data_IF_768636946013
#
_entry.id   IF_768636946013
#
_cell.length_a   1.000
_cell.length_b   1.000
_cell.length_c   1.000
_cell.angle_alpha   90.00
_cell.angle_beta   90.00
_cell.angle_gamma   90.00
#
_symmetry.space_group_name_H-M   'P 1'
#
loop_
_entity.id
_entity.type
_entity.pdbx_description
1 polymer ?
#
# COMPACT_ATOMS: atom_id res chain seq x y z
N UNK A 1 21.75 9.16 -1.25
CA UNK A 1 20.82 7.81 -1.73
C UNK A 1 19.06 8.41 -1.70
N UNK A 2 18.53 7.53 -2.76
CA UNK A 2 16.84 8.09 -3.08
C UNK A 2 16.29 7.69 -2.35
N UNK A 3 16.36 6.72 -1.46
CA UNK A 3 15.20 5.46 -0.55
C UNK A 3 15.50 5.87 0.85
N UNK A 4 14.53 6.70 1.82
CA UNK A 4 14.91 6.75 3.10
C UNK A 4 14.35 6.14 3.96
N UNK A 5 13.38 4.89 3.67
CA UNK A 5 12.89 3.93 4.20
C UNK A 5 11.46 3.80 3.69
N UNK A 6 10.99 2.52 4.98
CA UNK A 6 9.26 2.51 4.48
C UNK A 6 8.40 3.63 4.89
N UNK A 7 7.58 3.78 4.32
CA UNK A 7 6.66 5.05 4.55
C UNK A 7 5.22 4.42 4.99
N UNK A 8 4.59 3.38 4.61
CA UNK A 8 3.73 2.49 5.10
C UNK A 8 3.35 1.49 4.23
N UNK A 9 2.64 0.76 5.17
CA UNK A 9 2.29 -1.27 4.60
C UNK A 9 0.70 -1.09 4.13
N UNK A 10 0.59 -1.80 2.95
CA UNK A 10 -1.08 -1.76 2.72
C UNK A 10 -1.25 -3.32 2.85
N UNK A 11 -1.98 -4.18 3.78
CA UNK A 11 -2.30 -5.01 3.90
C UNK A 11 -3.93 -5.01 3.04
N UNK A 12 -4.14 -6.22 2.19
CA UNK A 12 -5.85 -6.45 1.74
C UNK A 12 -6.30 -7.87 2.48
N UNK A 13 -7.65 -7.77 2.57
CA UNK A 13 -8.17 -8.20 3.27
C UNK A 13 -9.55 -8.56 3.26
N UNK A 14 -10.44 -9.45 3.14
CA UNK A 14 -11.37 -10.04 2.88
C UNK A 14 -12.37 -9.58 3.70
N UNK A 15 -11.88 -9.06 5.36
CA UNK A 15 -13.16 -8.83 6.17
C UNK A 15 -12.30 -7.56 6.95
N UNK A 16 -12.85 -6.46 6.65
CA UNK A 16 -11.85 -5.44 7.01
C UNK A 16 -12.45 -5.34 8.92
N UNK A 17 -13.74 -5.53 8.88
CA UNK A 17 -14.28 -5.86 10.65
C UNK A 17 -13.34 -6.66 11.35
N UNK A 18 -13.11 -7.96 10.83
CA UNK A 18 -12.59 -9.09 11.35
C UNK A 18 -10.85 -8.34 11.59
N UNK A 19 -10.50 -7.92 10.35
CA UNK A 19 -8.74 -7.90 10.32
C UNK A 19 -8.38 -6.66 11.57
N UNK A 20 -9.24 -5.34 11.64
CA UNK A 20 -9.41 -4.22 12.39
C UNK A 20 -9.76 -4.57 14.01
N UNK A 21 -10.10 -5.97 14.46
CA UNK A 21 -10.06 -6.39 15.54
C UNK A 21 -8.80 -6.64 15.68
N UNK A 22 -8.23 -8.14 14.96
CA UNK A 22 -6.92 -8.41 14.85
C UNK A 22 -5.50 -7.17 15.21
N UNK A 23 -5.99 -6.33 14.48
CA UNK A 23 -4.26 -5.23 14.29
C UNK A 23 -4.92 -3.89 15.38
N UNK A 24 -5.93 -3.98 16.07
CA UNK A 24 -6.03 -3.08 17.08
C UNK A 24 -5.76 -3.55 18.81
N UNK A 25 -6.02 -5.04 18.58
CA UNK A 25 -5.38 -5.31 19.43
C UNK A 25 -3.59 -5.88 19.93
N UNK A 26 -3.29 -6.05 18.17
CA UNK A 26 -1.69 -6.04 18.12
C UNK A 26 -1.30 -4.57 18.69
N UNK A 27 -2.08 -3.74 17.99
CA UNK A 27 -0.82 -2.42 18.19
C UNK A 27 -1.41 -1.80 19.34
N UNK A 28 -2.70 -2.06 19.97
CA UNK A 28 -3.16 -1.13 21.00
C UNK A 28 -3.75 0.50 21.00
N UNK A 29 -3.86 0.51 19.52
CA UNK A 29 -4.30 1.71 19.08
C UNK A 29 -5.77 1.11 17.88
N UNK A 30 -6.89 2.29 17.61
CA UNK A 30 -7.72 2.33 16.79
C UNK A 30 -7.76 3.16 15.92
N UNK A 31 -8.32 2.71 14.27
CA UNK A 31 -7.26 2.93 13.36
C UNK A 31 -8.78 4.43 12.62
N UNK A 32 -8.30 5.26 12.01
CA UNK A 32 -8.68 6.19 11.47
C UNK A 32 -9.56 5.56 10.09
N UNK A 33 -10.92 5.54 9.50
CA UNK A 33 -11.52 4.84 8.55
C UNK A 33 -12.01 5.72 7.52
N UNK A 34 -11.82 5.33 6.48
CA UNK A 34 -12.61 6.01 5.27
C UNK A 34 -12.70 5.14 3.80
N UNK A 35 -13.36 5.48 3.49
CA UNK A 35 -13.92 5.29 2.01
C UNK A 35 -13.26 5.34 1.03
N UNK A 36 -12.76 4.79 -0.23
CA UNK A 36 -12.27 5.40 -1.02
C UNK A 36 -12.72 5.34 -2.32
N UNK A 37 -13.65 5.93 -3.08
CA UNK A 37 -14.61 6.14 -4.13
C UNK A 37 -13.32 5.40 -5.50
N UNK A 38 -12.67 6.23 -5.94
CA UNK A 38 -11.04 5.78 -6.84
C UNK A 38 -11.13 4.09 -6.94
N UNK A 39 -10.80 3.84 -5.64
CA UNK A 39 -10.61 2.47 -5.47
C UNK A 39 -11.71 1.17 -5.04
N UNK A 40 -12.54 2.41 -4.89
CA UNK A 40 -13.80 1.00 -4.58
C UNK A 40 -13.52 0.37 -3.41
N UNK A 41 -13.31 1.20 -2.47
CA UNK A 41 -12.72 -0.01 -1.47
C UNK A 41 -12.69 0.66 0.08
N UNK A 42 -12.65 -0.10 1.25
CA UNK A 42 -12.96 0.72 2.40
C UNK A 42 -11.71 0.58 2.95
N UNK A 43 -10.91 1.40 3.97
CA UNK A 43 -9.44 1.52 4.70
C UNK A 43 -9.77 1.84 6.08
N UNK A 44 -8.60 1.38 6.35
CA UNK A 44 -8.53 1.90 7.95
C UNK A 44 -7.22 2.09 8.02
N UNK A 45 -6.41 2.98 8.89
CA UNK A 45 -5.13 3.63 8.49
C UNK A 45 -4.80 3.51 10.05
N UNK A 46 -4.12 2.92 10.63
CA UNK A 46 -3.08 3.14 11.61
C UNK A 46 -1.73 3.68 11.76
N UNK A 47 -2.03 5.03 11.99
CA UNK A 47 -0.73 6.09 12.46
C UNK A 47 0.00 5.73 13.42
N UNK A 48 1.41 5.78 13.11
CA UNK A 48 2.59 5.71 14.19
C UNK A 48 3.06 7.07 14.66
N UNK A 49 3.45 7.23 15.48
CA UNK A 49 3.98 8.29 15.80
C UNK A 49 5.36 8.98 14.90
N UNK A 50 5.72 7.77 14.15
CA UNK A 50 6.92 8.40 13.15
C UNK A 50 6.78 9.24 11.78
N UNK A 51 5.00 9.22 11.83
CA UNK A 51 4.69 9.70 10.37
C UNK A 51 4.47 8.51 9.58
N UNK A 52 4.73 7.05 10.00
CA UNK A 52 4.33 6.11 8.97
C UNK A 52 2.80 5.49 9.39
N UNK A 53 2.56 4.68 8.46
CA UNK A 53 1.26 4.15 9.01
C UNK A 53 1.06 2.76 8.66
N UNK A 54 -0.18 1.92 8.78
CA UNK A 54 -0.14 0.47 8.52
C UNK A 54 -1.81 0.54 7.48
N UNK A 55 -2.21 0.48 6.35
CA UNK A 55 -3.41 0.79 5.96
C UNK A 55 -4.16 -0.65 5.46
N UNK A 56 -5.11 -1.25 6.10
CA UNK A 56 -5.88 -2.32 5.77
C UNK A 56 -6.90 -1.59 4.88
N UNK A 57 -7.07 -2.57 3.82
CA UNK A 57 -7.91 -2.03 2.77
C UNK A 57 -8.58 -3.55 2.08
N UNK A 58 -10.17 -3.40 1.78
CA UNK A 58 -10.93 -4.48 1.84
C UNK A 58 -11.83 -3.79 0.08
N UNK A 59 -11.90 -4.47 -0.90
CA UNK A 59 -12.69 -3.84 -2.16
C UNK A 59 -14.38 -3.68 -1.68
N UNK A 60 -14.98 -3.07 -2.09
CA UNK A 60 -16.60 -2.97 -1.79
C UNK A 60 -17.31 -3.08 -2.85
N UNK A 61 -16.63 -3.41 -4.60
CA UNK A 61 -17.06 -3.89 -5.72
C UNK A 61 -16.36 -4.78 -6.36
N UNK A 62 -16.75 -5.47 -7.22
CA UNK A 62 -16.30 -6.68 -7.93
C UNK A 62 -14.96 -5.80 -8.73
N UNK A 63 -15.34 -4.91 -9.33
CA UNK A 63 -14.44 -3.99 -10.11
C UNK A 63 -13.11 -3.07 -9.45
N UNK A 64 -13.28 -2.86 -8.20
CA UNK A 64 -12.10 -2.41 -7.49
C UNK A 64 -10.88 -3.44 -8.12
N UNK A 65 -9.75 -2.25 -8.04
CA UNK A 65 -8.17 -2.79 -8.20
C UNK A 65 -7.64 -4.32 -7.24
N UNK A 66 -8.78 -3.72 -6.31
CA UNK A 66 -8.00 -5.02 -5.14
C UNK A 66 -8.84 -6.19 -4.93
N UNK A 67 -9.89 -6.23 -5.96
CA UNK A 67 -10.85 -7.50 -5.82
C UNK A 67 -10.00 -8.83 -6.84
N UNK A 68 -9.45 -8.45 -7.87
CA UNK A 68 -8.52 -9.64 -8.37
C UNK A 68 -7.50 -10.23 -7.40
N UNK A 69 -6.87 -9.56 -7.09
CA UNK A 69 -5.56 -9.73 -5.82
C UNK A 69 -6.36 -10.51 -4.78
N UNK A 70 -6.87 -9.80 -4.23
CA UNK A 70 -7.74 -10.40 -3.19
C UNK A 70 -8.26 -11.88 -3.31
N UNK A 71 -9.68 -12.16 -4.36
CA UNK A 71 -9.43 -13.32 -5.06
C UNK A 71 -8.48 -14.29 -4.82
N UNK A 72 -7.41 -14.31 -5.92
CA UNK A 72 -6.24 -15.03 -6.15
C UNK A 72 -5.35 -15.08 -5.51
N UNK A 73 -5.31 -14.68 -4.43
CA UNK A 73 -3.92 -14.56 -3.01
C UNK A 73 -4.58 -14.75 -1.90
N UNK A 74 -5.73 -14.20 -1.47
CA UNK A 74 -6.13 -13.68 -0.20
C UNK A 74 -5.90 -12.97 0.32
N UNK A 75 -5.86 -12.97 2.04
CA UNK A 75 -5.17 -11.50 2.97
C UNK A 75 -3.84 -11.59 2.62
N UNK A 76 -3.48 -10.19 2.55
CA UNK A 76 -1.76 -10.53 2.80
C UNK A 76 -1.05 -9.03 2.35
N UNK A 77 -0.04 -8.87 2.42
CA UNK A 77 0.34 -7.41 2.05
C UNK A 77 0.20 -7.53 0.42
N UNK A 78 -0.50 -6.25 -0.13
CA UNK A 78 -0.41 -5.37 -1.00
C UNK A 78 0.78 -4.49 -1.62
N UNK A 79 0.77 -3.47 -0.66
CA UNK A 79 2.16 -2.77 -1.53
C UNK A 79 2.98 -2.48 -0.08
N UNK A 80 3.90 -2.00 -0.53
CA UNK A 80 5.24 -1.98 0.16
C UNK A 80 5.35 -0.51 -0.64
N UNK A 81 4.87 0.88 0.57
CA UNK A 81 5.47 2.18 0.11
C UNK A 81 6.50 2.79 0.82
N UNK A 82 7.55 2.76 -0.30
CA UNK A 82 9.10 3.88 0.05
C UNK A 82 9.33 4.57 -0.13
N UNK A 83 9.28 5.71 1.37
CA UNK A 83 9.95 7.28 1.09
C UNK A 83 10.85 7.39 0.14
N UNK A 84 10.98 8.60 -0.36
CA UNK A 84 12.38 8.83 -1.67
C UNK A 84 12.17 10.28 -1.32
N UNK A 85 13.55 10.87 -1.42
CA UNK A 85 13.79 12.24 -1.62
C UNK A 85 12.93 12.93 -2.63
N UNK A 86 13.20 12.32 -3.95
CA UNK A 86 12.51 12.71 -5.32
C UNK A 86 11.81 11.66 -5.46
N UNK A 87 10.87 11.99 -6.17
CA UNK A 87 10.02 10.89 -6.66
C UNK A 87 10.13 10.98 -8.03
N UNK A 88 10.03 11.46 -8.75
CA UNK A 88 9.98 11.95 -10.17
C UNK A 88 11.64 11.50 -10.60
N UNK A 89 12.73 11.67 -9.60
CA UNK A 89 14.05 11.04 -10.28
C UNK A 89 14.25 9.88 -9.92
N UNK A 90 13.81 9.41 -8.79
CA UNK A 90 13.96 7.85 -8.09
C UNK A 90 13.18 7.10 -9.33
N UNK A 91 11.53 7.67 -9.68
CA UNK A 91 11.39 6.76 -11.28
C UNK A 91 11.99 6.83 -12.05
N UNK A 92 12.51 7.91 -12.83
CA UNK A 92 13.31 8.19 -13.96
C UNK A 92 14.58 7.28 -13.91
N UNK A 93 15.82 7.02 -12.27
CA UNK A 93 16.65 6.16 -12.39
C UNK A 93 16.26 4.55 -12.96
N UNK A 94 14.76 4.76 -12.04
CA UNK A 94 14.43 2.86 -12.19
C UNK A 94 14.19 2.62 -13.64
N UNK A 95 13.28 3.68 -14.56
CA UNK A 95 13.28 3.23 -15.73
C UNK A 95 14.11 3.14 -16.38
N UNK A 96 15.70 3.59 -16.15
CA UNK A 96 16.71 3.84 -16.90
C UNK A 96 17.51 2.38 -16.83
N UNK A 97 16.58 1.58 -15.90
CA UNK A 97 17.40 0.65 -15.44
C UNK A 97 16.81 -0.81 -15.65
N UNK A 98 15.56 -0.40 -16.63
CA UNK A 98 14.33 -1.44 -17.25
C UNK A 98 13.85 -2.14 -15.91
N UNK A 99 13.32 -1.41 -14.80
CA UNK A 99 12.24 -1.35 -14.02
C UNK A 99 11.06 -0.81 -14.52
N UNK A 100 9.93 -1.44 -14.79
CA UNK A 100 8.87 -1.19 -15.13
C UNK A 100 7.83 -0.38 -14.22
N UNK A 101 7.82 1.17 -13.72
CA UNK A 101 7.02 1.90 -13.40
C UNK A 101 6.22 2.30 -13.93
N UNK A 102 4.75 2.57 -12.77
CA UNK A 102 3.13 2.59 -13.58
C UNK A 102 3.17 4.19 -12.96
N UNK A 103 2.79 4.74 -13.91
CA UNK A 103 2.29 6.27 -13.68
C UNK A 103 3.47 7.07 -12.60
N UNK A 104 4.28 6.74 -12.70
CA UNK A 104 5.81 7.33 -11.95
C UNK A 104 5.79 7.09 -10.26
N UNK A 105 4.98 6.00 -9.98
CA UNK A 105 4.45 6.13 -8.56
C UNK A 105 4.94 4.57 -8.64
N UNK A 106 4.15 3.91 -9.16
CA UNK A 106 4.39 2.22 -8.92
C UNK A 106 5.37 1.31 -9.35
N UNK A 107 5.97 0.58 -8.92
CA UNK A 107 6.89 -0.70 -9.33
C UNK A 107 5.57 -1.48 -9.70
N UNK A 108 5.53 -2.51 -11.32
CA UNK A 108 5.22 -3.32 -10.90
C UNK A 108 5.42 -4.54 -10.60
N UNK A 109 4.22 -5.68 -9.47
CA UNK A 109 4.35 -6.75 -8.94
C UNK A 109 5.63 -7.45 -9.56
N UNK A 110 5.93 -7.51 -10.68
CA UNK A 110 6.49 -8.76 -11.50
C UNK A 110 7.91 -8.69 -11.32
N UNK A 111 8.34 -7.02 -10.51
CA UNK A 111 9.55 -6.76 -10.81
C UNK A 111 10.44 -6.52 -9.19
N UNK A 112 9.21 -6.79 -8.83
CA UNK A 112 9.13 -6.78 -7.24
C UNK A 112 8.74 -8.18 -6.41
N UNK A 113 9.00 -9.36 -6.93
CA UNK A 113 8.33 -10.56 -6.32
C UNK A 113 7.19 -10.91 -5.96
N UNK A 114 6.21 -10.22 -6.93
CA UNK A 114 4.68 -10.40 -6.26
C UNK A 114 4.07 -8.95 -5.39
N UNK A 115 5.43 -8.12 -4.68
CA UNK A 115 4.72 -6.83 -4.20
C UNK A 115 4.41 -5.69 -5.18
N UNK A 116 3.20 -5.04 -4.96
CA UNK A 116 3.36 -3.93 -5.36
C UNK A 116 4.10 -2.72 -4.78
N UNK A 117 5.14 -2.00 -5.19
CA UNK A 117 5.81 -1.17 -4.45
C UNK A 117 5.61 0.27 -5.13
N UNK A 118 5.37 1.18 -4.04
CA UNK A 118 4.98 2.42 -4.29
C UNK A 118 6.09 2.96 -3.85
N UNK A 119 6.51 4.29 -4.69
CA UNK A 119 7.22 5.49 -4.29
C UNK A 119 6.64 6.56 -3.67
N UNK A 120 7.23 6.91 -2.72
CA UNK A 120 6.23 8.15 -1.78
C UNK A 120 6.88 9.33 -1.27
N UNK A 121 6.70 9.91 -1.61
CA UNK A 121 7.54 11.68 -1.63
C UNK A 121 7.48 11.74 -0.20
N UNK A 122 9.03 12.09 -0.01
CA UNK A 122 9.23 12.03 1.67
C UNK A 122 8.85 13.55 1.79
N UNK A 123 7.94 13.69 3.16
CA UNK A 123 8.15 15.01 3.40
C UNK A 123 9.26 16.03 4.21
#
# INVERSE_FOLDING_TARGET
MGFKGVDHIVVRVGDLEDAIANYSKILGIEPDRQHSDVLKADQAFYHFGDGTFLELITPTEDDSPLAGPLAKKGDGIHTIAFAVDDQQKTAAELDGKGVRVIGGTFVHPAEANGVMVQLSQAK
#
